data_IF_188130483849
#
_entry.id   IF_188130483849
#
_cell.length_a   1.000
_cell.length_b   1.000
_cell.length_c   1.000
_cell.angle_alpha   90.00
_cell.angle_beta   90.00
_cell.angle_gamma   90.00
#
_symmetry.space_group_name_H-M   'P 1'
#
loop_
_entity.id
_entity.type
_entity.pdbx_description
1 polymer ?
#
# COMPACT_ATOMS: atom_id res chain seq x y z
N UNK A 1 18.33 -72.26 -34.87
CA UNK A 1 18.21 -71.25 -35.76
C UNK A 1 17.03 -70.35 -35.43
N UNK A 2 17.19 -69.06 -34.83
CA UNK A 2 16.86 -68.04 -35.39
C UNK A 2 15.17 -67.43 -35.08
N UNK A 3 14.50 -67.12 -34.26
CA UNK A 3 14.81 -65.07 -33.80
C UNK A 3 13.09 -64.43 -34.57
N UNK A 4 12.53 -64.31 -33.63
CA UNK A 4 12.04 -62.73 -33.79
C UNK A 4 11.00 -62.89 -32.40
N UNK A 5 11.27 -62.33 -31.22
CA UNK A 5 11.12 -60.41 -30.86
C UNK A 5 9.76 -59.75 -31.48
N UNK A 6 8.59 -59.74 -30.66
CA UNK A 6 8.08 -58.18 -30.16
C UNK A 6 7.29 -57.82 -29.19
N UNK A 7 8.65 -56.43 -28.87
CA UNK A 7 7.67 -56.22 -27.43
C UNK A 7 6.72 -55.74 -27.60
N UNK A 8 5.73 -55.47 -27.05
CA UNK A 8 4.51 -54.40 -26.85
C UNK A 8 5.16 -54.10 -25.31
N UNK A 9 5.80 -52.64 -25.90
CA UNK A 9 5.63 -51.68 -24.72
C UNK A 9 4.37 -51.06 -23.87
N UNK A 10 4.23 -51.68 -22.82
CA UNK A 10 3.16 -50.77 -21.35
C UNK A 10 3.59 -49.29 -21.13
N UNK A 11 3.21 -48.13 -21.95
CA UNK A 11 3.46 -46.78 -21.76
C UNK A 11 2.32 -46.61 -20.47
N UNK A 12 3.58 -46.68 -19.10
CA UNK A 12 2.94 -45.95 -18.21
C UNK A 12 2.53 -44.54 -18.33
N UNK A 13 1.63 -43.84 -17.95
CA UNK A 13 0.86 -42.60 -17.84
C UNK A 13 1.35 -42.57 -16.70
N UNK A 14 2.76 -42.14 -16.51
CA UNK A 14 3.18 -41.25 -15.15
C UNK A 14 2.61 -39.97 -14.86
N UNK A 15 1.68 -39.57 -14.70
CA UNK A 15 0.53 -38.49 -14.22
C UNK A 15 1.29 -37.95 -13.13
N UNK A 16 2.63 -36.83 -14.00
CA UNK A 16 3.82 -35.93 -13.23
C UNK A 16 2.43 -34.79 -12.46
N UNK A 17 2.16 -35.13 -11.30
CA UNK A 17 1.28 -34.08 -10.46
C UNK A 17 2.66 -33.05 -10.39
N UNK A 18 2.84 -32.33 -11.47
CA UNK A 18 2.41 -30.79 -11.56
C UNK A 18 1.84 -30.26 -9.81
N UNK A 19 2.69 -30.67 -8.98
CA UNK A 19 2.61 -29.77 -7.94
C UNK A 19 3.35 -28.00 -7.98
N UNK A 20 1.85 -27.48 -8.44
CA UNK A 20 1.97 -25.85 -8.33
C UNK A 20 1.92 -25.76 -6.79
N UNK A 21 3.22 -25.82 -6.52
CA UNK A 21 3.48 -25.10 -5.51
C UNK A 21 3.42 -23.20 -6.43
N UNK A 22 2.36 -23.09 -6.12
CA UNK A 22 2.13 -21.56 -6.54
C UNK A 22 3.45 -20.99 -5.09
N UNK A 23 4.28 -20.61 -5.24
CA UNK A 23 4.83 -19.99 -4.08
C UNK A 23 4.53 -19.08 -3.54
N UNK A 24 4.03 -19.36 -2.16
CA UNK A 24 3.38 -18.46 -1.41
C UNK A 24 4.54 -17.02 -1.20
N UNK A 25 3.34 -15.88 -2.13
CA UNK A 25 4.19 -14.68 -1.62
C UNK A 25 4.75 -14.43 -1.01
N UNK A 26 6.51 -13.84 -1.03
CA UNK A 26 7.45 -13.68 -0.29
C UNK A 26 6.57 -12.78 1.03
N UNK A 27 6.71 -12.77 2.25
CA UNK A 27 6.25 -11.99 3.14
C UNK A 27 6.64 -10.83 3.18
N UNK A 28 6.18 -9.11 3.35
CA UNK A 28 6.32 -8.34 3.46
C UNK A 28 8.30 -7.96 4.33
N UNK A 29 7.94 -8.24 5.44
CA UNK A 29 9.17 -8.62 6.09
C UNK A 29 10.30 -9.54 5.86
N UNK A 30 9.84 -10.44 4.55
CA UNK A 30 11.15 -10.91 4.67
C UNK A 30 11.73 -10.55 3.09
N UNK A 31 11.41 -9.50 2.78
CA UNK A 31 11.61 -8.66 1.60
C UNK A 31 13.09 -7.71 2.42
N UNK A 32 13.12 -7.36 3.52
CA UNK A 32 13.81 -6.08 3.97
C UNK A 32 13.30 -4.86 3.90
N UNK A 33 13.77 -3.50 3.94
CA UNK A 33 12.99 -2.17 3.91
C UNK A 33 11.71 -2.76 3.26
N UNK A 34 10.82 -1.87 3.39
CA UNK A 34 9.40 -2.06 2.41
C UNK A 34 9.32 -1.26 1.00
N UNK A 35 8.98 -1.65 0.22
CA UNK A 35 8.96 -0.80 -0.85
C UNK A 35 7.01 -2.20 -1.22
N UNK A 36 6.16 -1.55 -2.15
CA UNK A 36 5.41 -2.28 -2.59
C UNK A 36 5.62 -2.72 -3.62
N UNK A 37 5.60 -4.19 -3.41
CA UNK A 37 5.58 -5.35 -4.05
C UNK A 37 5.22 -6.62 -3.84
N UNK A 38 4.35 -7.38 -3.98
CA UNK A 38 3.23 -6.58 -5.62
C UNK A 38 2.77 -5.55 -5.33
N UNK A 39 2.29 -4.99 -6.39
CA UNK A 39 1.22 -3.86 -6.59
C UNK A 39 0.91 -3.40 -8.18
N UNK A 40 -0.23 -2.68 -7.41
CA UNK A 40 -1.41 -2.79 -8.66
C UNK A 40 -1.07 -0.75 -8.96
N UNK A 41 -0.93 -0.81 -10.94
CA UNK A 41 -0.74 0.84 -11.16
C UNK A 41 -2.29 1.49 -10.50
N UNK A 42 -1.93 2.78 -10.16
CA UNK A 42 -3.33 3.65 -9.77
C UNK A 42 -3.07 4.50 -10.75
N UNK A 43 -4.35 5.48 -11.41
CA UNK A 43 -3.69 6.59 -12.17
C UNK A 43 -5.17 7.45 -11.87
N UNK A 44 -4.12 8.86 -12.31
CA UNK A 44 -5.55 9.52 -12.06
C UNK A 44 -5.92 9.86 -13.19
N UNK A 45 -7.13 10.16 -13.25
CA UNK A 45 -8.07 11.01 -14.50
C UNK A 45 -7.00 11.74 -15.20
N UNK A 46 -7.55 11.90 -16.83
CA UNK A 46 -6.93 12.06 -17.30
C UNK A 46 -6.95 13.89 -17.80
N UNK A 47 -8.05 14.33 -17.07
CA UNK A 47 -8.28 15.57 -16.86
C UNK A 47 -7.63 16.33 -15.49
N UNK A 48 -6.47 16.03 -14.53
CA UNK A 48 -6.59 15.77 -13.70
C UNK A 48 -4.58 16.00 -13.37
N UNK A 49 -3.97 16.69 -13.17
CA UNK A 49 -2.38 16.54 -13.46
C UNK A 49 -1.92 16.66 -11.82
N UNK A 50 -1.01 16.17 -11.30
CA UNK A 50 -0.19 16.58 -10.21
C UNK A 50 1.17 17.62 -10.23
N UNK A 51 0.69 18.60 -9.41
CA UNK A 51 1.75 19.60 -9.76
C UNK A 51 2.98 18.81 -8.90
N UNK A 52 2.69 18.54 -7.40
CA UNK A 52 3.36 18.09 -6.91
C UNK A 52 2.98 17.46 -5.47
N UNK A 53 3.69 16.76 -4.61
CA UNK A 53 3.27 15.67 -3.41
C UNK A 53 4.56 16.16 -2.93
N UNK A 54 4.65 16.76 -1.79
CA UNK A 54 5.71 17.15 -0.56
C UNK A 54 5.33 16.30 0.77
N UNK A 55 5.63 16.42 1.73
CA UNK A 55 5.81 16.37 3.61
C UNK A 55 5.20 17.43 3.70
N UNK A 56 4.65 17.49 4.50
CA UNK A 56 4.02 18.64 5.19
C UNK A 56 3.90 18.62 7.14
N UNK A 57 4.46 19.49 7.36
CA UNK A 57 5.28 19.43 8.99
C UNK A 57 3.97 19.98 9.86
N UNK A 58 2.96 19.95 9.85
CA UNK A 58 1.99 19.47 10.62
C UNK A 58 1.28 18.65 10.79
N UNK A 59 0.86 17.90 11.79
CA UNK A 59 0.06 16.69 12.09
C UNK A 59 -1.39 17.02 11.54
N UNK A 60 -2.57 16.25 11.33
CA UNK A 60 -3.92 16.14 10.82
C UNK A 60 -5.09 15.49 11.92
N UNK A 61 -6.02 15.75 12.07
CA UNK A 61 -6.74 15.01 13.03
C UNK A 61 -6.73 13.48 12.72
N UNK A 62 -6.13 12.99 11.36
CA UNK A 62 -6.73 11.59 10.73
C UNK A 62 -4.76 11.21 10.32
N UNK A 63 -4.28 11.92 10.88
CA UNK A 63 -2.55 11.07 10.43
C UNK A 63 -1.23 12.74 10.90
N UNK A 64 -0.38 11.61 11.31
CA UNK A 64 0.72 12.18 12.29
C UNK A 64 1.70 13.03 10.84
N UNK A 65 1.90 11.93 10.06
CA UNK A 65 2.78 12.47 8.89
C UNK A 65 2.04 12.60 7.43
N UNK A 66 1.24 13.82 7.42
CA UNK A 66 0.34 13.66 5.78
C UNK A 66 1.03 14.15 4.65
N UNK A 67 1.21 14.26 3.24
CA UNK A 67 1.28 14.54 2.26
C UNK A 67 0.36 15.67 1.69
N UNK A 68 1.19 17.11 0.98
CA UNK A 68 0.52 17.93 0.68
C UNK A 68 0.74 17.46 -0.65
N UNK A 69 -1.15 17.33 -1.37
CA UNK A 69 -0.73 17.11 -2.88
C UNK A 69 -1.55 18.50 -3.65
N UNK A 70 -0.76 18.70 -4.07
CA UNK A 70 -1.17 19.95 -5.52
C UNK A 70 -1.50 19.67 -6.60
N UNK A 71 -2.82 19.69 -7.13
CA UNK A 71 -3.36 19.19 -8.16
C UNK A 71 -3.40 20.63 -9.14
N UNK A 72 -3.82 20.04 -10.60
CA UNK A 72 -4.68 20.70 -11.20
C UNK A 72 -5.60 20.50 -12.17
N UNK A 73 -7.16 20.78 -12.43
CA UNK A 73 -7.73 20.09 -12.78
C UNK A 73 -8.12 21.15 -14.13
N UNK A 74 -8.04 20.54 -15.03
CA UNK A 74 -8.12 21.28 -16.83
C UNK A 74 -9.37 21.35 -17.37
N UNK A 75 -10.39 20.46 -15.97
CA UNK A 75 -12.07 20.72 -16.60
C UNK A 75 -12.60 22.11 -16.26
N UNK A 76 -13.28 22.19 -16.54
CA UNK A 76 -14.44 23.32 -15.99
C UNK A 76 -15.11 22.98 -15.17
N UNK A 77 -15.30 21.38 -15.06
CA UNK A 77 -15.90 21.39 -13.68
C UNK A 77 -15.31 20.78 -12.76
N UNK A 78 -15.92 21.02 -11.14
CA UNK A 78 -15.37 19.91 -10.02
C UNK A 78 -15.38 18.78 -10.71
N UNK A 79 -14.44 17.72 -9.90
CA UNK A 79 -13.87 16.06 -9.89
C UNK A 79 -14.18 15.87 -8.49
N UNK A 80 -14.84 14.58 -8.26
CA UNK A 80 -14.80 13.69 -7.29
C UNK A 80 -13.38 12.80 -7.56
N UNK A 81 -11.98 12.95 -6.74
CA UNK A 81 -11.57 11.82 -7.24
C UNK A 81 -11.64 11.00 -5.63
N UNK A 82 -11.28 9.74 -5.73
CA UNK A 82 -10.81 8.74 -4.76
C UNK A 82 -9.86 8.04 -4.95
N UNK A 83 -8.95 8.28 -4.38
CA UNK A 83 -7.58 7.56 -4.21
C UNK A 83 -7.61 6.27 -3.15
N UNK A 84 -7.67 4.98 -2.71
CA UNK A 84 -7.38 4.19 -2.88
C UNK A 84 -6.96 3.84 -1.35
N UNK A 85 -7.27 3.07 -0.50
CA UNK A 85 -6.84 2.38 0.40
C UNK A 85 -5.39 1.36 -0.02
N UNK A 86 -4.46 1.29 0.56
CA UNK A 86 -3.14 0.74 0.04
C UNK A 86 -2.49 1.47 -0.40
N UNK A 87 -3.01 3.23 -1.51
CA UNK A 87 -2.05 3.60 -1.80
C UNK A 87 -0.75 3.99 -1.51
N UNK A 88 0.25 3.78 -2.24
CA UNK A 88 1.64 4.31 -1.48
C UNK A 88 2.45 5.20 -2.44
N UNK A 89 3.40 6.17 -2.22
CA UNK A 89 4.23 7.19 -2.85
C UNK A 89 5.37 7.38 -2.55
N UNK A 90 6.21 6.83 -3.95
CA UNK A 90 7.29 7.08 -3.68
C UNK A 90 8.52 8.28 -3.23
N UNK A 91 9.62 8.55 -2.08
CA UNK A 91 9.99 9.21 -1.70
C UNK A 91 10.71 9.44 -3.32
N UNK A 92 11.50 10.73 -3.81
CA UNK A 92 12.05 10.90 -5.08
C UNK A 92 13.43 11.04 -4.27
N UNK A 93 13.83 11.06 -3.05
CA UNK A 93 15.01 11.17 -1.91
C UNK A 93 14.90 9.30 -1.66
N UNK A 94 15.84 8.55 -1.54
CA UNK A 94 15.76 7.39 -0.95
C UNK A 94 16.07 7.72 0.92
N UNK A 95 16.55 8.20 1.37
CA UNK A 95 16.50 9.05 2.61
C UNK A 95 15.20 8.50 3.26
N UNK A 96 13.94 9.28 2.79
CA UNK A 96 12.81 9.40 3.27
C UNK A 96 12.01 8.35 2.92
N UNK A 97 11.27 8.07 3.96
CA UNK A 97 10.37 6.73 3.64
C UNK A 97 9.24 6.42 2.59
N UNK A 98 8.36 5.30 2.13
CA UNK A 98 7.58 5.57 1.58
C UNK A 98 6.38 5.82 2.25
N UNK A 99 5.41 6.32 1.92
CA UNK A 99 3.90 6.76 2.95
C UNK A 99 2.70 6.35 1.95
N UNK A 100 1.55 5.95 3.07
CA UNK A 100 0.96 4.72 2.49
C UNK A 100 -0.55 5.52 2.96
N UNK A 101 -1.61 5.63 2.55
CA UNK A 101 -2.66 5.43 2.75
C UNK A 101 -3.31 4.67 3.07
N UNK A 102 -4.30 4.07 4.60
CA UNK A 102 -4.58 3.56 5.37
C UNK A 102 -6.18 3.06 4.76
N UNK A 103 -6.73 4.01 4.62
CA UNK A 103 -8.23 4.06 3.80
C UNK A 103 -8.39 4.92 2.76
N UNK A 104 -9.54 4.64 1.87
CA UNK A 104 -9.75 5.14 1.14
C UNK A 104 -10.08 6.49 1.10
N UNK A 105 -9.64 7.62 0.37
CA UNK A 105 -9.45 9.51 0.65
C UNK A 105 -10.24 9.65 -0.54
N UNK A 106 -11.08 10.87 -0.29
CA UNK A 106 -12.45 10.84 -1.20
C UNK A 106 -12.03 12.28 -1.18
N UNK A 107 -11.99 13.42 -2.31
CA UNK A 107 -12.07 14.77 -2.00
C UNK A 107 -11.90 15.49 -3.41
N UNK A 108 -12.50 16.53 -3.50
CA UNK A 108 -13.31 17.34 -4.42
C UNK A 108 -12.34 18.17 -5.23
N UNK A 109 -11.90 17.87 -6.11
CA UNK A 109 -11.36 19.14 -7.17
C UNK A 109 -11.90 20.22 -8.07
N UNK A 110 -11.53 20.92 -7.37
CA UNK A 110 -12.36 22.25 -8.34
C UNK A 110 -11.14 22.28 -9.53
N UNK A 111 -11.97 23.38 -10.48
CA UNK A 111 -11.80 23.73 -11.80
C UNK A 111 -10.60 24.58 -11.35
N UNK A 112 -9.40 24.57 -12.30
CA UNK A 112 -7.81 25.24 -12.07
C UNK A 112 -7.18 24.06 -11.11
N UNK A 113 -6.06 25.27 -9.86
CA UNK A 113 -5.46 24.77 -9.20
C UNK A 113 -5.56 24.44 -7.23
N UNK A 114 -5.41 23.44 -7.31
CA UNK A 114 -6.43 23.11 -5.82
C UNK A 114 -4.92 22.52 -4.79
N UNK A 115 -5.18 22.51 -3.31
CA UNK A 115 -3.84 21.60 -2.49
C UNK A 115 -4.92 20.60 -1.72
N UNK A 116 -4.72 19.68 -0.98
CA UNK A 116 -5.08 18.78 -0.34
C UNK A 116 -4.02 18.38 0.51
N UNK A 117 -4.50 18.02 1.87
CA UNK A 117 -3.70 17.13 2.61
C UNK A 117 -4.34 15.43 2.24
N UNK A 118 -3.39 14.85 2.35
CA UNK A 118 -3.07 13.66 2.84
C UNK A 118 -3.16 13.06 3.94
N UNK A 119 -4.11 12.00 4.54
CA UNK A 119 -3.81 11.44 5.46
C UNK A 119 -2.90 9.84 5.49
N UNK A 120 -1.77 10.18 5.18
CA UNK A 120 -0.55 9.16 5.00
C UNK A 120 -0.19 8.86 6.32
N UNK A 121 0.49 7.95 6.32
CA UNK A 121 1.52 6.56 6.95
C UNK A 121 2.86 6.36 6.78
N UNK A 122 3.79 6.61 7.57
CA UNK A 122 5.25 6.02 7.02
C UNK A 122 5.19 4.61 7.24
N UNK A 123 5.77 4.08 5.88
CA UNK A 123 5.62 2.29 5.72
C UNK A 123 6.95 1.66 5.70
N UNK A 124 8.07 2.80 6.39
CA UNK A 124 9.48 2.30 6.87
C UNK A 124 10.06 2.97 8.11
N UNK A 125 10.20 2.05 9.46
CA UNK A 125 10.67 2.70 10.55
C UNK A 125 12.24 3.41 10.85
N UNK A 126 12.53 2.62 9.55
CA UNK A 126 14.35 3.21 9.85
C UNK A 126 14.40 4.11 8.86
N UNK A 127 13.43 4.69 8.12
CA UNK A 127 13.85 5.61 7.01
C UNK A 127 13.55 7.30 7.72
N UNK A 128 13.77 8.62 6.88
CA UNK A 128 13.13 9.74 7.61
C UNK A 128 11.97 9.93 7.27
N UNK A 129 10.76 10.71 8.33
CA UNK A 129 9.89 11.29 8.21
C UNK A 129 9.62 12.22 7.06
N UNK A 130 8.70 12.40 6.42
CA UNK A 130 8.57 13.57 5.41
C UNK A 130 8.10 14.47 6.31
N UNK A 131 8.97 15.53 5.36
CA UNK A 131 9.24 17.28 5.87
C UNK A 131 8.56 17.97 4.64
N UNK A 132 8.96 19.11 4.93
CA UNK A 132 8.86 20.10 3.24
C UNK A 132 9.94 19.91 2.30
N UNK A 133 10.48 19.42 2.49
CA UNK A 133 12.03 19.39 1.26
C UNK A 133 11.44 17.87 0.79
N UNK A 134 10.78 16.91 1.33
CA UNK A 134 10.51 15.43 0.59
C UNK A 134 9.49 15.86 -0.08
N UNK A 135 10.34 14.96 -1.83
CA UNK A 135 9.25 15.37 -2.76
C UNK A 135 8.72 13.74 -3.08
N UNK A 136 7.46 13.65 -3.83
CA UNK A 136 6.97 12.17 -3.82
C UNK A 136 6.12 11.95 -5.15
N UNK A 137 6.57 10.66 -5.76
CA UNK A 137 5.53 10.36 -6.52
C UNK A 137 4.40 10.02 -6.22
N UNK A 138 3.34 9.33 -7.33
CA UNK A 138 2.34 7.94 -6.67
C UNK A 138 3.05 7.15 -7.33
N UNK A 139 2.18 5.69 -6.48
CA UNK A 139 3.30 4.80 -6.45
C UNK A 139 1.93 3.68 -6.70
N UNK A 140 2.21 2.68 -6.43
CA UNK A 140 1.55 1.01 -6.82
C UNK A 140 0.71 1.54 -5.08
N UNK A 141 -0.40 0.99 -5.74
CA UNK A 141 -1.45 0.34 -4.64
C UNK A 141 -1.01 -1.33 -4.01
N UNK A 142 -0.23 -1.24 -2.72
CA UNK A 142 -0.03 -2.42 -2.41
C UNK A 142 -1.64 -3.28 -2.25
N UNK A 143 -0.91 -4.66 -2.45
CA UNK A 143 -2.05 -5.65 -2.05
C UNK A 143 -1.44 -6.67 -1.91
N UNK A 144 0.04 -6.95 -0.82
CA UNK A 144 -0.04 -8.20 -0.08
C UNK A 144 -0.78 -8.29 0.84
N UNK A 145 -0.75 -10.04 1.54
CA UNK A 145 -1.72 -10.34 2.11
C UNK A 145 -1.82 -9.88 3.67
N UNK A 146 -0.44 -9.26 4.07
CA UNK A 146 -0.09 -8.44 5.22
C UNK A 146 -1.30 -7.00 5.33
N UNK A 147 -0.56 -6.47 4.27
CA UNK A 147 -1.41 -5.19 4.47
C UNK A 147 -2.73 -5.26 3.76
N UNK A 148 -3.17 -5.88 3.13
CA UNK A 148 -4.69 -6.38 2.65
C UNK A 148 -5.13 -6.71 3.84
N UNK A 149 -4.54 -7.34 4.86
CA UNK A 149 -5.60 -7.76 6.25
C UNK A 149 -5.52 -6.43 7.15
N UNK A 150 -4.75 -5.48 6.99
CA UNK A 150 -4.74 -4.24 8.11
C UNK A 150 -6.12 -3.57 7.37
N UNK A 151 -5.72 -3.10 6.12
CA UNK A 151 -6.24 -2.74 4.74
C UNK A 151 -7.90 -2.90 5.54
N UNK A 152 -8.28 -4.22 5.19
CA UNK A 152 -9.58 -4.77 5.64
C UNK A 152 -10.02 -4.98 6.75
N UNK A 153 -9.58 -4.53 8.15
CA UNK A 153 -9.75 -4.66 9.39
C UNK A 153 -10.07 -2.78 9.53
N UNK A 154 -9.92 -2.01 8.73
CA UNK A 154 -10.04 -0.58 8.82
C UNK A 154 -10.83 -0.31 7.47
N UNK A 155 -11.23 -1.03 6.92
CA UNK A 155 -12.30 -0.58 5.62
C UNK A 155 -13.48 0.12 6.08
N UNK A 156 -14.24 -0.24 7.39
CA UNK A 156 -15.36 0.48 7.64
C UNK A 156 -15.04 0.92 8.99
N UNK A 157 -13.98 1.49 9.54
CA UNK A 157 -13.52 2.02 10.54
C UNK A 157 -13.22 3.67 10.29
N UNK A 158 -13.71 4.40 11.78
CA UNK A 158 -13.64 5.72 12.14
C UNK A 158 -12.12 5.88 12.77
N UNK A 159 -10.86 6.28 12.25
CA UNK A 159 -9.70 6.53 12.74
C UNK A 159 -9.91 7.83 13.43
N UNK A 160 -10.17 8.00 14.85
CA UNK A 160 -9.74 8.92 15.58
C UNK A 160 -8.74 9.62 15.78
N UNK A 161 -9.38 10.87 16.27
CA UNK A 161 -8.13 11.86 16.37
C UNK A 161 -7.69 12.13 17.61
N UNK A 162 -7.39 10.48 18.34
CA UNK A 162 -6.49 10.49 19.49
C UNK A 162 -4.93 9.93 19.21
N UNK A 163 -3.85 10.86 20.05
CA UNK A 163 -2.78 10.60 19.74
C UNK A 163 -2.12 8.73 19.62
N UNK A 164 -2.98 8.29 20.85
CA UNK A 164 -3.44 7.06 20.87
C UNK A 164 -3.62 6.05 19.85
N UNK A 165 -4.61 6.57 19.49
CA UNK A 165 -5.01 5.64 18.01
C UNK A 165 -3.88 5.89 16.61
N UNK A 166 -3.65 7.32 16.64
CA UNK A 166 -2.81 7.37 16.05
C UNK A 166 -1.59 6.17 15.98
N UNK A 167 -0.71 6.50 17.36
CA UNK A 167 0.78 5.72 17.50
C UNK A 167 -0.10 4.55 17.15
N UNK A 168 -1.15 3.85 17.53
CA UNK A 168 -1.15 2.35 17.41
C UNK A 168 -1.41 2.04 15.60
N UNK A 169 -2.10 2.95 15.27
CA UNK A 169 -2.08 3.13 13.61
C UNK A 169 -0.59 2.47 12.37
N UNK A 170 -0.16 3.72 13.24
CA UNK A 170 1.42 3.54 13.07
C UNK A 170 2.15 2.00 13.00
N UNK A 171 2.34 2.06 14.40
CA UNK A 171 2.88 0.93 14.93
C UNK A 171 2.21 -0.70 14.37
N UNK A 172 0.98 -0.74 13.99
CA UNK A 172 0.27 -1.89 13.24
C UNK A 172 0.96 -2.01 11.43
N UNK A 173 1.09 -0.70 11.13
CA UNK A 173 1.59 -0.58 9.92
C UNK A 173 2.71 -1.04 9.93
N UNK A 174 4.22 -0.69 11.22
CA UNK A 174 5.66 -0.98 11.02
C UNK A 174 5.40 -2.34 11.82
N UNK A 175 4.55 -3.15 12.53
CA UNK A 175 4.10 -4.63 12.06
C UNK A 175 4.18 -5.29 11.31
N UNK A 176 3.77 -4.75 10.35
CA UNK A 176 3.77 -5.16 8.64
C UNK A 176 5.24 -5.18 7.73
N UNK A 177 5.44 -3.57 8.01
CA UNK A 177 6.48 -3.40 6.64
C UNK A 177 7.61 -3.61 7.62
N UNK A 178 7.95 -3.63 8.80
CA UNK A 178 9.40 -4.23 9.93
C UNK A 178 9.69 -5.07 10.26
N UNK A 179 8.18 -5.58 11.01
CA UNK A 179 8.09 -7.22 11.67
C UNK A 179 7.92 -8.24 11.20
N UNK A 180 7.33 -9.01 11.67
CA UNK A 180 6.74 -10.52 11.56
C UNK A 180 5.03 -10.32 11.44
N UNK A 181 4.62 -9.22 10.92
CA UNK A 181 2.70 -9.20 10.85
C UNK A 181 2.55 -8.96 12.09
N UNK A 182 0.95 -8.61 11.71
CA UNK A 182 0.31 -8.00 12.66
C UNK A 182 0.52 -8.98 14.27
N UNK A 183 0.19 -8.64 15.27
CA UNK A 183 0.10 -9.53 16.45
C UNK A 183 -1.38 -9.73 16.72
N UNK A 184 -1.65 -10.11 17.61
CA UNK A 184 -3.12 -10.80 17.80
C UNK A 184 -3.53 -9.67 18.70
N UNK A 185 -2.66 -9.13 19.79
CA UNK A 185 -2.83 -7.92 20.63
C UNK A 185 -3.92 -6.57 19.81
N UNK A 186 -2.87 -6.31 18.66
CA UNK A 186 -3.05 -5.48 17.70
C UNK A 186 -4.33 -5.91 16.80
N UNK A 187 -4.19 -6.51 16.18
CA UNK A 187 -5.81 -7.21 15.31
C UNK A 187 -6.98 -7.47 16.86
N UNK A 188 -6.99 -7.62 17.81
CA UNK A 188 -7.97 -7.28 18.63
C UNK A 188 -8.40 -5.73 18.79
N UNK A 189 -7.38 -4.78 18.86
CA UNK A 189 -7.40 -3.67 18.88
C UNK A 189 -8.06 -2.87 17.78
N UNK A 190 -7.30 -2.95 16.93
CA UNK A 190 -7.96 -2.92 15.18
C UNK A 190 -9.55 -3.14 15.08
N UNK A 191 -9.94 -4.37 15.66
CA UNK A 191 -11.52 -5.09 15.69
C UNK A 191 -12.79 -3.98 16.25
N UNK A 192 -11.88 -3.24 17.75
CA UNK A 192 -12.81 -2.72 18.47
C UNK A 192 -12.62 -1.20 18.48
N UNK A 193 -11.95 -0.66 16.73
CA UNK A 193 -12.17 0.54 16.77
C UNK A 193 -13.80 0.63 16.16
N UNK A 194 -14.23 2.25 16.30
CA UNK A 194 -15.40 2.03 15.84
C UNK A 194 -15.65 2.25 14.81
#
# INVERSE_FOLDING_TARGET
MMTYRLFALAALFAVAGASFCQDVPEREWERGEFYPNPGREWNLPADLRVNSIIGWEDEIPTAVFPLLLSLRNDARVRRSLTMPAGLCFRPRDPEFSYMMLLQDFTFSVPPDDTTVLLPTWVANEDLDEPDDESVYDINLVAYDREITELLDLLRDKTIHDTLVDLDMLQDALWEITDEEGLTDSTRAWLRELP
#
